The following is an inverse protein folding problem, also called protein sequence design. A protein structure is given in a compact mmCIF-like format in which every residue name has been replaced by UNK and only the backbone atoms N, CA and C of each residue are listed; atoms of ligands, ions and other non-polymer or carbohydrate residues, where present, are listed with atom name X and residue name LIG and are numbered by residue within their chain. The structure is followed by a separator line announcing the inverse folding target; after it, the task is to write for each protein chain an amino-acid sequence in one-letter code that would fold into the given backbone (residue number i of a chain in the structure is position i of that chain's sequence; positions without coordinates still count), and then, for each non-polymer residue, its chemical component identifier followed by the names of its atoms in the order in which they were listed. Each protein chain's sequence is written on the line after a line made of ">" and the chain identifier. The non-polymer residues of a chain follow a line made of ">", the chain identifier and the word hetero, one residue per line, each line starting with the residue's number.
data_IF_390705895485
#
_entry.id   IF_390705895485
#
_cell.length_a   1.000
_cell.length_b   1.000
_cell.length_c   1.000
_cell.angle_alpha   90.00
_cell.angle_beta   90.00
_cell.angle_gamma   90.00
#
_symmetry.space_group_name_H-M   'P 1'
#
loop_
_entity.id
_entity.type
_entity.pdbx_description
1 polymer ?
#
# COMPACT_ATOMS: atom_id res chain seq x y z
N UNK A 1 39.88 12.06 61.87
CA UNK A 1 40.66 11.83 60.80
C UNK A 1 40.08 10.30 60.10
N UNK A 2 38.87 10.42 59.00
CA UNK A 2 38.25 9.70 58.86
C UNK A 2 38.79 9.07 57.29
N UNK A 3 39.01 7.29 57.21
CA UNK A 3 39.58 6.93 55.98
C UNK A 3 38.39 7.22 55.28
N UNK A 4 38.64 7.40 54.10
CA UNK A 4 36.91 7.75 53.20
C UNK A 4 37.81 7.41 51.87
N UNK A 5 37.16 6.11 51.17
CA UNK A 5 37.07 5.67 49.70
C UNK A 5 38.34 6.06 48.83
N UNK A 6 38.56 4.56 48.21
CA UNK A 6 39.63 3.88 46.92
C UNK A 6 38.36 3.99 46.08
N UNK A 7 37.91 4.77 45.33
CA UNK A 7 37.78 4.60 43.81
C UNK A 7 38.12 3.77 43.30
N UNK A 8 37.90 2.71 42.99
CA UNK A 8 38.38 1.17 42.33
C UNK A 8 37.73 1.75 40.57
N UNK A 9 38.45 2.53 39.75
CA UNK A 9 37.93 2.87 38.05
C UNK A 9 38.14 0.88 37.42
N UNK A 10 37.39 1.20 37.35
CA UNK A 10 37.12 -0.15 36.28
C UNK A 10 37.03 0.02 34.82
N UNK A 11 38.18 -0.43 34.55
CA UNK A 11 38.50 -0.98 32.91
C UNK A 11 37.54 -0.21 31.98
N UNK A 12 37.41 0.27 31.15
CA UNK A 12 36.87 0.05 29.66
C UNK A 12 37.92 0.24 28.24
N UNK A 13 39.17 -0.10 28.28
CA UNK A 13 39.89 0.06 26.99
C UNK A 13 39.54 0.57 26.10
N UNK A 14 39.42 1.66 25.57
CA UNK A 14 39.51 2.50 23.88
C UNK A 14 39.42 1.22 22.68
N UNK A 15 38.37 0.37 22.47
CA UNK A 15 38.37 0.15 21.71
C UNK A 15 38.28 0.28 20.06
N UNK A 16 39.03 1.08 19.46
CA UNK A 16 39.62 1.68 18.20
C UNK A 16 39.26 0.48 17.61
N UNK A 17 38.10 0.40 17.04
CA UNK A 17 37.54 -0.72 15.51
C UNK A 17 38.33 0.33 14.56
N UNK A 18 39.17 -0.66 14.29
CA UNK A 18 40.12 -0.54 13.35
C UNK A 18 38.77 -0.40 11.83
N UNK A 19 38.59 0.29 11.20
CA UNK A 19 38.37 -0.07 9.64
C UNK A 19 37.98 -0.65 8.69
N UNK A 20 37.40 -1.91 8.93
CA UNK A 20 37.75 -3.04 8.05
C UNK A 20 37.74 -2.47 6.73
N UNK A 21 38.73 -3.00 6.57
CA UNK A 21 39.18 -2.43 4.60
C UNK A 21 38.59 -3.37 4.28
N UNK A 22 37.21 -3.02 3.46
CA UNK A 22 36.51 -3.57 2.04
C UNK A 22 37.65 -3.52 0.51
N UNK A 23 37.34 -4.36 0.67
CA UNK A 23 38.58 -4.59 -1.12
C UNK A 23 37.09 -4.95 -2.39
N UNK A 24 36.18 -3.70 -2.10
CA UNK A 24 35.25 -3.50 -3.33
C UNK A 24 35.93 -2.21 -4.21
N UNK A 25 36.00 -3.44 -5.83
CA UNK A 25 36.11 -2.63 -6.68
C UNK A 25 35.21 -1.53 -7.29
N UNK A 26 33.80 -2.16 -6.48
CA UNK A 26 32.59 -1.01 -6.80
C UNK A 26 32.27 0.03 -5.57
N UNK A 27 33.18 0.02 -4.17
CA UNK A 27 33.45 1.23 -3.03
C UNK A 27 33.34 2.48 -3.49
N UNK A 28 33.42 2.72 -4.70
CA UNK A 28 33.61 4.41 -5.62
C UNK A 28 32.32 4.94 -5.01
N UNK A 29 31.95 6.26 -4.59
CA UNK A 29 30.77 7.00 -4.21
C UNK A 29 30.07 6.87 -5.61
N UNK A 30 29.20 6.27 -5.81
CA UNK A 30 28.14 6.57 -7.02
C UNK A 30 28.63 7.94 -7.29
N UNK A 31 28.37 8.66 -8.45
CA UNK A 31 28.08 10.16 -8.31
C UNK A 31 26.87 11.09 -8.73
N UNK A 32 26.12 9.71 -8.93
CA UNK A 32 24.66 9.94 -8.56
C UNK A 32 23.93 9.79 -7.46
N UNK A 33 24.57 9.22 -6.17
CA UNK A 33 23.97 8.82 -4.53
C UNK A 33 24.55 10.14 -3.84
N UNK A 34 24.97 11.04 -4.15
CA UNK A 34 25.29 12.18 -3.45
C UNK A 34 24.68 13.96 -4.03
N UNK A 35 23.57 13.52 -5.02
CA UNK A 35 23.24 14.71 -5.25
C UNK A 35 21.91 15.59 -4.23
N UNK A 36 22.26 16.51 -3.51
CA UNK A 36 21.49 16.87 -2.17
C UNK A 36 19.82 17.61 -3.06
N UNK A 37 19.92 17.65 -4.12
CA UNK A 37 18.84 18.55 -4.64
C UNK A 37 17.60 17.45 -5.38
N UNK A 38 18.37 15.93 -5.20
CA UNK A 38 17.21 15.02 -5.90
C UNK A 38 17.02 13.92 -4.82
N UNK A 39 15.44 14.30 -4.45
CA UNK A 39 14.86 13.91 -3.32
C UNK A 39 13.97 12.31 -3.88
N UNK A 40 15.26 11.40 -3.86
CA UNK A 40 15.10 10.10 -4.14
C UNK A 40 13.76 9.57 -3.55
N UNK A 41 12.97 9.86 -2.96
CA UNK A 41 11.88 9.44 -2.11
C UNK A 41 10.20 10.30 -2.56
N UNK A 42 10.73 11.80 -3.32
CA UNK A 42 9.39 11.96 -3.79
C UNK A 42 8.44 11.62 -5.12
N UNK A 43 7.13 11.11 -5.10
CA UNK A 43 6.33 10.20 -5.78
C UNK A 43 6.24 11.48 -6.78
N UNK A 44 6.71 11.47 -7.98
CA UNK A 44 6.31 12.81 -8.90
C UNK A 44 4.84 12.01 -9.56
N UNK A 45 3.70 12.94 -9.75
CA UNK A 45 1.95 12.64 -10.14
C UNK A 45 2.39 11.84 -11.72
N UNK A 46 1.95 11.49 -12.08
CA UNK A 46 1.84 10.79 -13.73
C UNK A 46 1.54 12.16 -14.72
N UNK A 47 2.16 12.33 -15.79
CA UNK A 47 1.46 12.89 -16.47
C UNK A 47 1.20 12.66 -17.69
N UNK A 48 -0.29 12.77 -17.73
CA UNK A 48 -1.23 12.06 -18.91
C UNK A 48 -0.33 12.37 -20.22
N UNK A 49 0.64 12.90 -20.54
CA UNK A 49 1.83 13.29 -21.96
C UNK A 49 2.47 12.18 -21.91
N UNK A 50 2.34 11.41 -21.14
CA UNK A 50 3.47 10.28 -20.85
C UNK A 50 3.31 9.58 -21.76
N UNK A 51 1.85 8.91 -22.03
CA UNK A 51 0.78 7.76 -22.45
C UNK A 51 0.12 8.30 -23.54
N UNK A 52 0.26 9.02 -24.88
CA UNK A 52 -0.39 9.92 -25.22
C UNK A 52 -1.78 8.65 -26.13
N UNK A 53 -1.39 7.37 -26.70
CA UNK A 53 -1.92 6.19 -27.51
C UNK A 53 -2.70 5.68 -26.50
N UNK A 54 -2.39 5.96 -24.98
CA UNK A 54 -3.45 5.47 -24.39
C UNK A 54 -3.05 3.58 -24.68
N UNK A 55 -4.12 2.61 -23.61
CA UNK A 55 -3.78 1.27 -23.36
C UNK A 55 -4.25 0.39 -25.08
N UNK A 56 -3.07 -0.46 -24.78
CA UNK A 56 -3.71 -0.92 -26.20
C UNK A 56 -4.71 -2.35 -26.29
N UNK A 57 -4.25 -2.71 -25.34
CA UNK A 57 -4.64 -4.40 -24.40
C UNK A 57 -5.71 -3.89 -22.91
N UNK A 58 -6.40 -4.44 -23.05
CA UNK A 58 -7.67 -4.68 -21.49
C UNK A 58 -7.22 -5.42 -20.58
N UNK A 59 -6.69 -4.69 -19.53
CA UNK A 59 -6.72 -5.56 -18.21
C UNK A 59 -7.82 -5.63 -17.49
N UNK A 60 -8.79 -6.59 -16.69
CA UNK A 60 -9.61 -6.68 -16.00
C UNK A 60 -9.79 -7.55 -15.02
N UNK A 61 -9.76 -7.02 -13.51
CA UNK A 61 -9.73 -8.29 -12.09
C UNK A 61 -11.39 -7.27 -12.12
N UNK A 62 -11.69 -8.77 -11.39
CA UNK A 62 -12.95 -9.13 -10.55
C UNK A 62 -12.84 -9.33 -9.34
N UNK A 63 -13.72 -9.45 -8.67
CA UNK A 63 -13.87 -9.07 -6.70
C UNK A 63 -15.00 -9.50 -6.16
N UNK A 64 -15.60 -10.97 -5.76
CA UNK A 64 -17.18 -11.10 -4.99
C UNK A 64 -17.30 -10.46 -3.93
N UNK A 65 -18.17 -10.18 -3.80
CA UNK A 65 -18.56 -9.57 -2.32
C UNK A 65 -19.44 -10.44 -1.97
N UNK A 66 -19.76 -10.39 -0.48
CA UNK A 66 -21.06 -10.86 0.35
C UNK A 66 -22.42 -10.76 -0.14
N UNK A 67 -23.30 -11.16 -0.36
CA UNK A 67 -24.69 -10.80 -0.58
C UNK A 67 -25.31 -8.99 0.34
N UNK A 68 -24.93 -9.30 2.01
CA UNK A 68 -25.28 -8.61 2.42
C UNK A 68 -24.64 -6.77 2.03
N UNK A 69 -23.61 -6.92 1.76
CA UNK A 69 -22.95 -5.72 0.91
C UNK A 69 -23.94 -5.06 -0.36
N UNK A 70 -24.45 -5.61 -1.03
CA UNK A 70 -25.36 -5.80 -2.00
C UNK A 70 -25.88 -4.19 -2.01
N UNK A 71 -26.64 -4.05 -1.10
CA UNK A 71 -27.69 -2.58 -1.12
C UNK A 71 -27.23 -1.75 -0.91
N UNK A 72 -25.75 -1.86 -0.40
CA UNK A 72 -24.87 -0.49 -0.10
C UNK A 72 -23.89 0.10 -1.28
N UNK A 73 -23.66 -1.30 -1.74
CA UNK A 73 -22.67 -1.29 -2.90
C UNK A 73 -23.65 -0.63 -4.22
N UNK A 74 -24.87 -1.03 -4.57
CA UNK A 74 -25.90 -0.45 -5.50
C UNK A 74 -25.88 0.85 -5.32
N UNK A 75 -26.15 1.22 -3.97
CA UNK A 75 -26.21 3.12 -3.69
C UNK A 75 -25.24 3.81 -4.02
N UNK A 76 -23.66 3.11 -3.55
CA UNK A 76 -22.56 4.08 -3.67
C UNK A 76 -22.03 3.91 -5.16
N UNK A 77 -22.05 3.19 -6.19
CA UNK A 77 -21.78 2.79 -7.21
C UNK A 77 -21.78 4.19 -7.90
N UNK A 78 -22.33 4.51 -8.34
CA UNK A 78 -22.35 5.89 -8.86
C UNK A 78 -21.21 6.67 -8.54
N UNK A 79 -21.25 6.62 -7.24
CA UNK A 79 -19.67 7.46 -7.16
C UNK A 79 -18.35 6.89 -7.02
N UNK A 80 -18.05 5.41 -7.01
CA UNK A 80 -17.65 4.61 -7.76
C UNK A 80 -16.59 4.86 -9.05
N UNK A 81 -17.74 4.78 -9.76
CA UNK A 81 -18.04 4.88 -11.12
C UNK A 81 -17.38 6.35 -11.81
N UNK A 82 -17.81 7.65 -11.03
CA UNK A 82 -17.60 9.18 -11.19
C UNK A 82 -15.90 9.13 -10.90
N UNK A 83 -15.67 8.63 -10.02
CA UNK A 83 -13.70 8.57 -9.48
C UNK A 83 -13.19 8.19 -10.60
N UNK A 84 -13.60 6.64 -10.78
CA UNK A 84 -12.73 5.84 -11.88
C UNK A 84 -12.84 6.51 -13.08
N UNK A 85 -13.95 6.97 -13.69
CA UNK A 85 -14.05 7.85 -14.82
C UNK A 85 -13.06 8.79 -15.19
N UNK A 86 -12.14 9.42 -14.08
CA UNK A 86 -11.32 10.18 -14.72
C UNK A 86 -10.06 10.32 -14.22
N UNK A 87 -9.87 8.81 -14.51
CA UNK A 87 -8.68 7.92 -14.66
C UNK A 87 -9.29 6.92 -16.02
N UNK A 88 -9.91 6.87 -16.22
CA UNK A 88 -10.72 6.37 -17.84
C UNK A 88 -10.42 5.31 -17.39
N UNK A 89 -10.71 4.39 -16.23
CA UNK A 89 -11.02 3.11 -15.81
C UNK A 89 -12.22 2.62 -15.96
N UNK A 90 -12.89 1.09 -17.16
CA UNK A 90 -14.15 0.84 -16.07
C UNK A 90 -14.67 0.25 -15.38
N UNK A 91 -16.11 0.26 -14.98
CA UNK A 91 -16.45 -0.64 -13.80
C UNK A 91 -17.72 -1.04 -13.97
N UNK A 92 -18.05 -2.41 -13.49
CA UNK A 92 -19.46 -2.90 -13.88
C UNK A 92 -19.44 -3.28 -12.68
N UNK A 93 -20.79 -3.17 -12.12
CA UNK A 93 -21.35 -4.29 -10.77
C UNK A 93 -22.46 -4.94 -11.12
N UNK A 94 -21.90 -6.33 -11.27
CA UNK A 94 -23.36 -7.81 -10.99
C UNK A 94 -23.93 -8.04 -10.33
N UNK A 95 -24.86 -7.71 -10.30
CA UNK A 95 -25.72 -8.46 -8.86
C UNK A 95 -26.16 -9.81 -8.70
N UNK A 96 -26.10 -10.42 -9.94
CA UNK A 96 -26.65 -11.68 -10.23
C UNK A 96 -25.65 -12.46 -9.51
N UNK A 97 -24.09 -12.39 -10.21
CA UNK A 97 -22.90 -13.37 -9.36
C UNK A 97 -22.24 -12.81 -8.41
N UNK A 98 -23.00 -11.51 -7.77
CA UNK A 98 -22.52 -10.57 -6.66
C UNK A 98 -20.97 -10.42 -6.88
N UNK A 99 -20.67 -9.42 -7.85
CA UNK A 99 -19.28 -9.41 -8.52
C UNK A 99 -19.15 -7.79 -8.66
N UNK A 100 -18.04 -7.03 -8.58
CA UNK A 100 -17.38 -5.85 -8.90
C UNK A 100 -16.18 -6.11 -10.15
N UNK A 101 -16.24 -5.58 -11.02
CA UNK A 101 -15.54 -5.90 -12.15
C UNK A 101 -14.62 -4.37 -12.53
N UNK A 102 -13.10 -4.36 -12.70
CA UNK A 102 -12.98 -3.06 -12.85
C UNK A 102 -11.80 -3.59 -14.10
N UNK A 103 -12.06 -2.69 -15.48
CA UNK A 103 -11.23 -2.76 -16.67
C UNK A 103 -10.60 -1.51 -16.83
N UNK A 104 -9.81 -1.92 -17.50
CA UNK A 104 -8.55 -0.57 -18.06
C UNK A 104 -9.54 -0.46 -19.69
N UNK A 105 -9.65 0.90 -20.41
CA UNK A 105 -9.97 1.21 -21.19
C UNK A 105 -9.40 2.04 -22.22
N UNK A 106 -8.89 1.78 -23.57
CA UNK A 106 -8.18 2.64 -24.09
C UNK A 106 -7.60 4.19 -24.12
N UNK A 107 -8.58 4.93 -23.32
CA UNK A 107 -8.59 6.29 -22.27
C UNK A 107 -7.81 6.14 -21.60
N UNK A 108 -7.51 5.16 -20.33
CA UNK A 108 -6.65 4.49 -19.39
C UNK A 108 -4.79 5.41 -19.83
N UNK A 109 -4.86 6.15 -19.28
CA UNK A 109 -3.09 6.89 -19.24
C UNK A 109 -2.48 6.67 -18.64
N UNK A 110 -2.55 6.28 -17.13
CA UNK A 110 -1.38 5.46 -16.59
C UNK A 110 -2.03 3.86 -16.34
N UNK A 111 -1.16 2.83 -16.75
CA UNK A 111 -0.86 1.47 -16.23
C UNK A 111 -1.26 0.95 -15.01
N UNK A 112 -0.66 1.96 -14.18
CA UNK A 112 -0.61 1.56 -12.32
C UNK A 112 -1.36 1.49 -12.17
N UNK A 113 -3.07 2.72 -12.62
CA UNK A 113 -4.24 2.98 -11.87
C UNK A 113 -5.30 1.84 -11.96
N UNK A 114 -4.82 0.34 -12.73
CA UNK A 114 -5.95 -0.65 -12.63
C UNK A 114 -5.58 -1.31 -11.44
N UNK A 115 -4.05 -1.30 -10.54
CA UNK A 115 -3.89 -2.28 -9.81
C UNK A 115 -4.39 -1.23 -8.85
N UNK A 116 -4.27 0.10 -8.61
CA UNK A 116 -5.28 1.12 -7.19
C UNK A 116 -6.67 0.36 -7.43
N UNK A 117 -7.40 0.81 -8.50
CA UNK A 117 -8.71 0.31 -9.21
C UNK A 117 -9.28 -1.22 -8.52
N UNK A 118 -7.79 -2.47 -8.47
CA UNK A 118 -8.31 -3.64 -7.88
C UNK A 118 -8.32 -3.26 -6.63
N UNK A 119 -7.51 -2.51 -5.68
CA UNK A 119 -7.51 -2.24 -4.54
C UNK A 119 -8.62 -2.14 -4.00
N UNK A 120 -9.15 -0.44 -4.83
CA UNK A 120 -10.61 0.01 -4.15
C UNK A 120 -11.87 -1.14 -4.23
N UNK A 121 -12.01 -2.16 -5.21
CA UNK A 121 -13.27 -2.75 -5.02
C UNK A 121 -12.66 -3.86 -4.15
N UNK A 122 -11.68 -4.29 -3.99
CA UNK A 122 -11.05 -5.14 -3.01
C UNK A 122 -11.70 -5.01 -1.22
N UNK A 123 -11.20 -3.43 -0.59
CA UNK A 123 -11.79 -2.93 -0.38
C UNK A 123 -12.96 -2.76 0.21
N UNK A 124 -14.12 -2.47 -0.93
CA UNK A 124 -15.78 -2.45 -0.61
C UNK A 124 -15.92 -3.90 -0.57
N UNK A 125 -15.60 -4.70 -0.80
CA UNK A 125 -16.05 -6.01 -0.56
C UNK A 125 -15.46 -6.57 0.74
N UNK A 126 -14.83 -6.06 1.36
CA UNK A 126 -14.24 -5.55 2.99
C UNK A 126 -15.01 -4.82 3.77
N UNK A 127 -16.06 -4.29 2.93
CA UNK A 127 -16.92 -3.39 4.01
C UNK A 127 -16.51 -2.26 4.54
N UNK A 128 -15.59 -1.51 3.75
CA UNK A 128 -14.78 -0.19 4.08
C UNK A 128 -15.74 0.80 3.31
N UNK A 129 -15.94 1.50 3.47
CA UNK A 129 -16.49 3.18 3.63
C UNK A 129 -16.17 3.40 1.75
N UNK A 130 -17.35 3.92 0.87
CA UNK A 130 -16.47 4.21 -0.60
C UNK A 130 -15.91 5.56 0.00
N UNK A 131 -15.88 6.88 0.74
CA UNK A 131 -14.67 8.00 0.83
C UNK A 131 -14.00 7.73 1.19
N UNK A 132 -13.36 6.54 2.22
CA UNK A 132 -12.25 6.14 2.68
C UNK A 132 -11.71 5.07 1.52
N UNK A 133 -12.46 4.42 0.84
CA UNK A 133 -12.23 3.67 -0.49
C UNK A 133 -11.39 4.61 -1.29
N UNK A 134 -11.81 5.51 -2.06
CA UNK A 134 -12.06 6.45 -2.91
C UNK A 134 -10.38 6.71 -2.68
N UNK A 135 -9.87 7.36 -1.47
CA UNK A 135 -8.41 7.97 -1.08
C UNK A 135 -7.44 6.61 -1.57
N UNK A 136 -7.64 5.81 -1.99
CA UNK A 136 -5.95 4.86 -2.53
C UNK A 136 -6.04 4.88 -3.82
N UNK A 137 -7.00 6.02 -4.74
CA UNK A 137 -6.89 6.32 -5.86
C UNK A 137 -5.45 7.25 -6.15
N UNK A 138 -5.76 8.16 -4.69
CA UNK A 138 -4.18 8.93 -4.26
C UNK A 138 -2.78 7.68 -4.51
N UNK A 139 -1.92 8.59 -4.79
CA UNK A 139 -0.40 7.99 -5.07
C UNK A 139 0.42 7.53 -3.85
N UNK A 140 -0.24 8.49 -2.94
CA UNK A 140 0.45 8.43 -1.58
C UNK A 140 -0.19 7.28 -0.56
N UNK A 141 -1.25 7.10 -0.73
CA UNK A 141 -2.16 6.11 -0.06
C UNK A 141 -2.17 4.82 -0.55
N UNK A 142 -1.68 3.69 0.42
CA UNK A 142 -1.45 2.71 0.20
C UNK A 142 -2.86 1.70 0.78
N UNK A 143 -3.40 -0.08 0.48
CA UNK A 143 -3.67 -0.74 1.41
C UNK A 143 -3.21 -1.78 1.66
N UNK A 144 -3.51 -2.65 2.35
CA UNK A 144 -2.55 -3.74 3.00
C UNK A 144 -4.01 -4.72 3.53
N UNK A 145 -3.98 -5.74 3.39
CA UNK A 145 -4.96 -6.68 3.73
C UNK A 145 -4.55 -7.94 4.43
N UNK A 146 -4.30 -7.48 5.72
CA UNK A 146 -3.81 -8.95 6.19
C UNK A 146 -4.48 -9.84 7.24
N UNK A 147 -4.50 -11.18 6.63
CA UNK A 147 -4.99 -12.54 7.02
C UNK A 147 -5.03 -12.38 8.32
N UNK A 148 -5.11 -12.27 9.61
CA UNK A 148 -5.47 -12.71 10.72
C UNK A 148 -5.99 -14.32 10.99
N UNK A 149 -7.04 -14.91 9.95
CA UNK A 149 -7.80 -16.18 10.04
C UNK A 149 -6.79 -17.20 10.73
N UNK A 150 -5.73 -17.42 9.87
CA UNK A 150 -4.55 -18.69 10.55
C UNK A 150 -3.98 -18.32 11.44
N UNK A 151 -3.23 -17.41 12.24
CA UNK A 151 -2.59 -17.11 13.43
C UNK A 151 -2.86 -18.30 14.78
N UNK A 152 -4.07 -18.07 15.08
CA UNK A 152 -4.35 -18.86 15.95
C UNK A 152 -5.09 -20.05 15.50
N UNK A 153 -5.51 -21.50 16.09
CA UNK A 153 -6.19 -22.33 16.17
C UNK A 153 -7.44 -22.48 16.51
N UNK A 154 -7.51 -21.85 18.06
CA UNK A 154 -8.95 -21.55 18.79
C UNK A 154 -9.30 -20.81 18.95
N UNK A 155 -11.57 -21.24 18.45
CA UNK A 155 -11.96 -20.12 17.91
C UNK A 155 -12.33 -18.71 18.96
N UNK A 156 -12.24 -18.83 20.55
CA UNK A 156 -12.31 -18.32 21.70
C UNK A 156 -11.20 -17.24 21.54
N UNK A 157 -9.52 -17.60 21.36
CA UNK A 157 -8.73 -16.93 21.55
C UNK A 157 -8.84 -15.94 20.10
N UNK A 158 -9.09 -16.48 18.80
CA UNK A 158 -9.64 -15.63 17.64
C UNK A 158 -10.25 -14.39 17.88
N UNK A 159 -11.72 -14.84 18.42
CA UNK A 159 -12.36 -13.83 19.14
C UNK A 159 -11.43 -12.89 20.25
N UNK A 160 -10.87 -12.78 21.17
CA UNK A 160 -10.55 -12.29 22.14
C UNK A 160 -9.22 -11.46 21.25
N UNK A 161 -8.72 -12.19 20.51
CA UNK A 161 -7.63 -11.54 19.67
C UNK A 161 -8.26 -10.52 18.83
N UNK A 162 -9.22 -10.93 18.15
CA UNK A 162 -9.75 -9.87 17.08
C UNK A 162 -10.32 -8.44 18.25
N UNK A 163 -11.21 -9.00 18.94
CA UNK A 163 -11.78 -7.85 20.12
C UNK A 163 -10.50 -6.97 20.12
N UNK A 164 -9.29 -7.25 20.85
CA UNK A 164 -8.18 -6.63 21.25
C UNK A 164 -7.40 -5.72 20.50
N UNK A 165 -7.57 -6.46 18.79
CA UNK A 165 -7.22 -5.27 17.58
C UNK A 165 -8.22 -4.06 17.31
N UNK A 166 -9.84 -3.93 17.72
CA UNK A 166 -10.65 -2.87 17.61
C UNK A 166 -10.31 -1.72 18.66
N UNK A 167 -9.50 -1.56 19.35
CA UNK A 167 -9.54 -0.24 20.32
C UNK A 167 -8.39 0.66 19.36
#
# INVERSE_FOLDING_TARGET
>A
MNVGMEEHENNNGDISQKPKKHKGKHDKPKPWDDDPNIDRWTIEKFDPSWNESGMLEVSSFSTLFPQYREKYLQEVWPTVKSALKEYGVSCELNLVEGSMTVSTTRKTRDPYIIIKARELIRLLSRSVPVHQAIKILDDEVQCDIIKIGNLVRSKMAKQENNNLLIF
#
